data_IF_484794101189
#
_entry.id   IF_484794101189
#
_cell.length_a   1.000
_cell.length_b   1.000
_cell.length_c   1.000
_cell.angle_alpha   90.00
_cell.angle_beta   90.00
_cell.angle_gamma   90.00
#
_symmetry.space_group_name_H-M   'P 1'
#
loop_
_entity.id
_entity.type
_entity.pdbx_description
1 polymer ?
#
# COMPACT_ATOMS: atom_id res chain seq x y z
N UNK A 1 -9.83 5.33 28.68
CA UNK A 1 -10.39 6.74 27.44
C UNK A 1 -9.17 7.14 28.29
N UNK A 2 -9.39 8.16 29.39
CA UNK A 2 -8.72 9.26 29.92
C UNK A 2 -6.74 8.83 29.48
N UNK A 3 -6.51 7.84 29.43
CA UNK A 3 -5.06 7.91 29.19
C UNK A 3 -4.56 8.48 27.72
N UNK A 4 -5.83 8.36 26.19
CA UNK A 4 -5.56 8.87 25.14
C UNK A 4 -4.92 10.54 25.09
N UNK A 5 -6.38 11.09 26.30
CA UNK A 5 -6.50 12.09 26.30
C UNK A 5 -5.30 12.80 26.99
N UNK A 6 -4.29 12.17 27.87
CA UNK A 6 -3.03 12.96 28.34
C UNK A 6 -2.02 12.01 27.58
N UNK A 7 -1.91 11.81 26.67
CA UNK A 7 -0.66 11.57 25.61
C UNK A 7 -0.59 12.00 24.75
N UNK A 8 -1.27 13.86 24.73
CA UNK A 8 -0.90 14.93 24.49
C UNK A 8 -1.64 14.54 22.48
N UNK A 9 -1.36 15.65 21.84
CA UNK A 9 -2.10 15.89 20.81
C UNK A 9 -1.45 15.02 19.57
N UNK A 10 -0.27 14.12 19.80
CA UNK A 10 0.63 13.63 19.20
C UNK A 10 -0.09 11.92 19.12
N UNK A 11 -0.97 11.87 19.43
CA UNK A 11 -1.71 10.34 19.67
C UNK A 11 -2.72 10.45 18.16
N UNK A 12 -3.55 11.90 18.02
CA UNK A 12 -4.22 11.96 16.81
C UNK A 12 -3.38 11.38 15.51
N UNK A 13 -2.37 12.16 15.44
CA UNK A 13 -1.58 11.70 14.21
C UNK A 13 -1.43 10.45 13.95
N UNK A 14 -1.24 9.95 14.74
CA UNK A 14 -0.31 8.22 14.60
C UNK A 14 -2.05 7.26 14.74
N UNK A 15 -2.85 7.17 15.33
CA UNK A 15 -4.10 7.17 15.18
C UNK A 15 -4.53 7.01 13.69
N UNK A 16 -4.83 8.47 13.38
CA UNK A 16 -4.91 8.48 11.63
C UNK A 16 -4.40 8.09 10.77
N UNK A 17 -2.63 7.73 11.05
CA UNK A 17 -1.71 6.59 10.55
C UNK A 17 -1.92 4.87 10.65
N UNK A 18 -3.01 5.07 12.08
CA UNK A 18 -3.27 3.29 12.09
C UNK A 18 -4.64 3.27 10.96
N UNK A 19 -5.42 4.24 11.39
CA UNK A 19 -6.90 4.07 10.33
C UNK A 19 -6.84 3.91 8.74
N UNK A 20 -5.66 4.98 8.27
CA UNK A 20 -5.56 5.04 7.19
C UNK A 20 -4.85 3.97 6.76
N UNK A 21 -4.05 3.00 7.15
CA UNK A 21 -2.92 2.34 7.31
C UNK A 21 -3.86 0.64 6.96
N UNK A 22 -4.72 0.79 7.93
CA UNK A 22 -6.16 -0.28 7.68
C UNK A 22 -7.36 -0.11 6.38
N UNK A 23 -7.60 0.66 6.27
CA UNK A 23 -8.37 1.31 5.04
C UNK A 23 -7.54 1.27 3.57
N UNK A 24 -6.46 1.64 3.96
CA UNK A 24 -5.43 1.03 2.50
C UNK A 24 -5.33 -0.34 2.06
N UNK A 25 -5.25 -0.90 3.28
CA UNK A 25 -4.69 -2.55 3.19
C UNK A 25 -6.43 -3.19 2.62
N UNK A 26 -7.22 -2.88 3.31
CA UNK A 26 -8.40 -3.54 2.97
C UNK A 26 -8.62 -3.33 1.45
N UNK A 27 -8.84 -1.84 1.14
CA UNK A 27 -8.70 -1.55 -0.29
C UNK A 27 -8.18 -1.83 -1.37
N UNK A 28 -6.65 -2.25 -1.34
CA UNK A 28 -5.44 -2.83 -1.89
C UNK A 28 -5.62 -4.32 -1.95
N UNK A 29 -6.15 -4.96 -0.68
CA UNK A 29 -6.37 -6.69 -1.21
C UNK A 29 -7.63 -6.81 -1.45
N UNK A 30 -8.84 -5.94 -1.76
CA UNK A 30 -9.52 -6.46 -2.30
C UNK A 30 -9.34 -5.52 -4.02
N UNK A 31 -8.69 -5.01 -4.17
CA UNK A 31 -8.37 -4.32 -5.59
C UNK A 31 -7.54 -5.71 -6.37
N UNK A 32 -6.36 -5.78 -5.60
CA UNK A 32 -5.66 -7.58 -5.46
C UNK A 32 -6.50 -8.49 -6.44
N UNK A 33 -7.24 -8.63 -5.93
CA UNK A 33 -8.07 -10.23 -6.33
C UNK A 33 -8.00 -10.70 -7.56
N UNK A 34 -8.06 -12.12 -7.28
CA UNK A 34 -7.37 -12.49 -8.38
C UNK A 34 -8.38 -12.98 -9.85
N UNK A 35 -9.93 -12.53 -9.29
CA UNK A 35 -10.99 -12.12 -9.98
C UNK A 35 -10.69 -11.11 -10.97
N UNK A 36 -10.22 -10.13 -10.51
CA UNK A 36 -10.69 -8.73 -11.31
C UNK A 36 -9.35 -8.33 -11.94
N UNK A 37 -7.43 -8.60 -11.78
CA UNK A 37 -6.65 -8.72 -12.40
C UNK A 37 -6.52 -9.49 -13.74
N UNK A 38 -5.95 -10.85 -13.06
CA UNK A 38 -6.19 -11.73 -14.52
C UNK A 38 -6.73 -13.34 -13.63
N UNK A 39 -7.84 -13.59 -14.19
CA UNK A 39 -8.44 -15.22 -14.11
C UNK A 39 -7.41 -15.77 -14.84
N UNK A 40 -7.61 -17.02 -14.22
CA UNK A 40 -6.61 -18.23 -15.15
C UNK A 40 -7.66 -18.46 -16.14
N UNK A 41 -8.31 -19.04 -15.78
CA UNK A 41 -9.80 -19.39 -16.92
C UNK A 41 -10.10 -18.93 -18.16
N UNK A 42 -9.89 -17.49 -18.14
CA UNK A 42 -10.30 -16.16 -18.68
C UNK A 42 -8.91 -16.16 -19.49
N UNK A 43 -7.45 -16.19 -19.14
CA UNK A 43 -6.03 -16.57 -20.08
C UNK A 43 -6.54 -17.30 -20.83
N UNK A 44 -6.68 -18.37 -20.22
CA UNK A 44 -7.02 -19.50 -21.24
C UNK A 44 -7.80 -19.64 -22.40
N UNK A 45 -8.88 -18.90 -22.14
CA UNK A 45 -9.89 -18.67 -22.94
C UNK A 45 -9.19 -17.74 -24.17
N UNK A 46 -9.14 -16.59 -23.73
CA UNK A 46 -8.39 -15.29 -25.02
C UNK A 46 -7.28 -16.06 -25.51
N UNK A 47 -6.42 -16.89 -24.79
CA UNK A 47 -5.08 -17.33 -25.69
C UNK A 47 -5.75 -18.35 -27.05
N UNK A 48 -6.98 -19.10 -26.43
CA UNK A 48 -7.25 -19.95 -27.32
C UNK A 48 -8.51 -19.22 -28.50
N UNK A 49 -9.12 -18.17 -28.39
CA UNK A 49 -9.99 -16.84 -29.10
C UNK A 49 -9.11 -16.15 -30.06
N UNK A 50 -7.88 -16.17 -29.90
CA UNK A 50 -7.08 -15.50 -30.55
C UNK A 50 -6.31 -16.26 -31.31
N UNK A 51 -5.57 -17.95 -31.26
CA UNK A 51 -5.54 -18.64 -31.98
C UNK A 51 -6.63 -19.37 -32.70
N UNK A 52 -7.98 -19.16 -32.60
CA UNK A 52 -8.87 -19.39 -33.71
C UNK A 52 -9.23 -18.22 -34.16
N UNK A 53 -8.42 -17.27 -33.81
CA UNK A 53 -9.16 -15.80 -35.02
C UNK A 53 -10.33 -15.39 -34.30
N UNK A 54 -10.49 -15.64 -33.24
CA UNK A 54 -12.09 -15.36 -32.71
C UNK A 54 -11.99 -13.92 -31.80
N UNK A 55 -12.87 -13.25 -31.35
CA UNK A 55 -13.56 -12.63 -30.41
C UNK A 55 -12.92 -13.02 -29.07
N UNK A 56 -11.78 -12.64 -28.36
CA UNK A 56 -12.12 -12.72 -26.98
C UNK A 56 -13.22 -12.49 -26.20
N UNK A 57 -13.53 -13.38 -25.30
CA UNK A 57 -14.40 -12.72 -24.29
C UNK A 57 -14.40 -11.92 -23.23
N UNK A 58 -15.33 -10.82 -22.88
CA UNK A 58 -15.14 -10.40 -21.50
C UNK A 58 -13.56 -9.13 -21.42
N UNK A 59 -13.40 -9.22 -22.16
CA UNK A 59 -12.33 -7.83 -22.28
C UNK A 59 -12.66 -6.88 -21.32
N UNK A 60 -13.22 -5.80 -21.28
CA UNK A 60 -13.65 -4.70 -20.17
C UNK A 60 -13.76 -5.09 -18.76
N UNK A 61 -14.17 -6.66 -18.54
CA UNK A 61 -14.49 -6.75 -17.27
C UNK A 61 -13.34 -7.32 -16.36
N UNK A 62 -12.00 -8.01 -16.28
CA UNK A 62 -10.58 -7.40 -16.30
C UNK A 62 -9.49 -6.82 -16.89
N UNK A 63 -8.42 -6.35 -16.20
CA UNK A 63 -7.58 -5.32 -16.16
C UNK A 63 -6.03 -5.69 -17.29
N UNK A 64 -6.24 -6.75 -17.46
CA UNK A 64 -5.53 -8.23 -18.62
C UNK A 64 -6.19 -7.49 -20.08
N UNK A 65 -7.66 -7.60 -20.28
CA UNK A 65 -7.47 -7.21 -21.23
C UNK A 65 -8.28 -6.33 -21.95
N UNK A 66 -7.51 -5.14 -21.57
CA UNK A 66 -7.04 -3.70 -21.65
C UNK A 66 -5.38 -3.84 -22.66
N UNK A 67 -4.93 -4.83 -22.53
CA UNK A 67 -3.50 -5.15 -23.11
C UNK A 67 -3.99 -6.15 -24.13
N UNK A 68 -4.67 -6.94 -24.62
CA UNK A 68 -5.22 -7.35 -25.69
C UNK A 68 -5.91 -6.50 -26.13
N UNK A 69 -6.61 -5.22 -25.82
CA UNK A 69 -7.53 -4.40 -26.78
C UNK A 69 -6.49 -3.70 -27.39
N UNK A 70 -5.03 -2.74 -27.00
CA UNK A 70 -4.44 -2.53 -27.41
C UNK A 70 -3.48 -3.23 -28.22
N UNK A 71 -3.23 -4.03 -28.45
CA UNK A 71 -2.47 -4.63 -28.93
C UNK A 71 -3.40 -4.65 -30.85
N UNK A 72 -4.82 -5.06 -30.46
CA UNK A 72 -5.36 -5.16 -31.79
C UNK A 72 -5.51 -3.61 -32.42
N UNK A 73 -5.77 -2.81 -31.56
CA UNK A 73 -5.69 -1.25 -32.43
C UNK A 73 -4.84 -0.81 -33.06
N UNK A 74 -3.93 -1.84 -32.93
CA UNK A 74 -2.45 -0.73 -33.56
C UNK A 74 -2.07 -2.41 -34.24
N UNK A 75 -1.79 -3.10 -34.89
CA UNK A 75 -0.71 -4.52 -35.54
C UNK A 75 0.40 -4.01 -35.93
N UNK A 76 0.65 -3.10 -36.22
CA UNK A 76 2.59 -2.59 -36.77
C UNK A 76 3.37 -2.31 -35.29
N UNK A 77 2.22 -2.49 -34.35
CA UNK A 77 3.45 -1.61 -33.17
C UNK A 77 3.06 -3.01 -31.65
N UNK A 78 2.15 -3.66 -32.05
CA UNK A 78 1.84 -4.59 -30.99
C UNK A 78 2.62 -4.89 -29.84
N UNK A 79 3.97 -5.35 -29.86
CA UNK A 79 4.87 -5.43 -28.48
C UNK A 79 5.03 -3.93 -28.15
N UNK A 80 4.74 -3.25 -27.89
CA UNK A 80 5.48 -1.42 -27.59
C UNK A 80 4.25 -1.22 -26.95
N UNK A 81 2.68 -1.84 -27.62
CA UNK A 81 1.18 -1.13 -27.01
C UNK A 81 1.09 -2.32 -25.83
N UNK A 82 2.01 -3.13 -26.15
CA UNK A 82 0.99 -5.04 -25.08
C UNK A 82 2.00 -4.05 -23.75
N UNK A 83 3.14 -3.74 -23.61
CA UNK A 83 4.42 -3.03 -22.98
C UNK A 83 4.11 -1.91 -21.97
N UNK A 84 3.72 -1.06 -23.15
CA UNK A 84 2.93 0.14 -22.80
C UNK A 84 1.62 0.00 -21.55
N UNK A 85 0.85 -0.64 -22.26
CA UNK A 85 -0.47 -1.32 -21.35
C UNK A 85 0.11 -1.94 -19.95
N UNK A 86 0.89 -2.93 -19.97
CA UNK A 86 1.36 -3.72 -18.85
C UNK A 86 2.26 -3.09 -17.70
N UNK A 87 2.97 -1.87 -18.29
CA UNK A 87 3.87 -0.85 -17.31
C UNK A 87 2.38 0.07 -16.64
N UNK A 88 1.18 0.08 -17.40
CA UNK A 88 0.19 1.16 -16.63
C UNK A 88 -0.39 0.39 -16.15
N UNK A 89 -0.53 -0.99 -15.96
CA UNK A 89 -1.43 -1.70 -14.97
C UNK A 89 0.09 -2.01 -13.95
N UNK A 90 0.83 -2.37 -14.14
CA UNK A 90 1.56 -2.33 -12.69
C UNK A 90 1.65 -1.39 -11.93
N UNK A 91 1.75 0.18 -12.60
CA UNK A 91 1.85 1.35 -12.13
C UNK A 91 0.58 1.61 -11.24
N UNK A 92 -0.66 1.31 -11.67
CA UNK A 92 -1.90 0.76 -10.58
C UNK A 92 -2.01 -0.12 -9.90
N UNK A 93 -1.35 -1.19 -9.97
CA UNK A 93 -1.41 -2.09 -8.68
C UNK A 93 -0.41 -1.71 -8.02
N UNK A 94 0.56 -1.28 -8.02
CA UNK A 94 1.68 -0.89 -7.05
C UNK A 94 1.12 0.60 -6.17
N UNK A 95 0.59 1.60 -7.07
CA UNK A 95 -0.44 2.43 -6.21
C UNK A 95 -1.19 2.63 -5.31
N UNK A 96 -0.90 3.56 -4.40
CA UNK A 96 -1.29 2.93 -3.04
C UNK A 96 -0.24 2.06 -1.90
N UNK A 97 -0.23 0.84 -2.26
CA UNK A 97 1.20 0.11 -1.50
C UNK A 97 2.31 0.85 -1.15
N UNK A 98 2.80 2.16 -1.60
CA UNK A 98 4.09 2.88 -1.42
C UNK A 98 3.13 3.56 -0.25
N UNK A 99 2.33 4.21 -0.08
CA UNK A 99 1.64 4.97 0.82
C UNK A 99 1.48 4.12 2.34
N UNK A 100 1.34 2.57 2.27
CA UNK A 100 1.56 1.80 3.43
C UNK A 100 3.11 1.67 3.67
N UNK A 101 3.84 1.77 2.86
CA UNK A 101 5.29 1.74 3.35
C UNK A 101 5.93 3.02 3.86
N UNK A 102 4.81 4.48 3.52
CA UNK A 102 5.59 5.59 3.99
C UNK A 102 4.84 5.63 5.39
N UNK A 103 3.66 5.26 6.18
CA UNK A 103 2.67 4.94 6.92
C UNK A 103 4.24 4.20 7.62
N UNK A 104 4.45 3.05 7.42
CA UNK A 104 5.02 2.48 8.03
C UNK A 104 6.56 3.14 8.66
N UNK A 105 7.03 3.72 8.04
CA UNK A 105 8.41 4.69 8.00
C UNK A 105 7.94 5.86 8.97
N UNK A 106 6.73 6.60 8.80
CA UNK A 106 6.29 7.48 9.73
C UNK A 106 5.71 7.40 10.60
N UNK A 107 5.19 6.39 11.18
CA UNK A 107 4.56 6.27 12.42
C UNK A 107 5.76 6.20 13.73
N UNK A 108 6.87 5.24 13.49
CA UNK A 108 7.47 5.47 14.75
C UNK A 108 8.01 6.98 14.85
N UNK A 109 8.31 8.07 13.70
CA UNK A 109 9.19 9.22 13.76
C UNK A 109 8.09 9.95 14.15
N UNK A 110 7.00 9.91 14.31
CA UNK A 110 5.82 10.58 14.90
C UNK A 110 5.43 10.26 16.47
N UNK A 111 5.73 8.84 16.87
CA UNK A 111 6.19 8.64 18.17
C UNK A 111 7.55 9.11 18.64
N UNK A 112 8.55 8.64 18.45
CA UNK A 112 9.72 9.75 18.36
C UNK A 112 9.64 11.33 19.04
N UNK A 113 8.96 12.15 17.72
CA UNK A 113 8.44 13.34 17.86
C UNK A 113 7.72 13.77 18.97
N UNK A 114 6.83 12.81 19.55
CA UNK A 114 5.87 12.70 20.47
C UNK A 114 6.83 12.42 21.90
N UNK A 115 7.83 11.92 22.21
CA UNK A 115 8.64 11.75 23.18
C UNK A 115 9.51 13.47 23.05
N UNK A 116 9.91 14.21 22.20
CA UNK A 116 10.50 14.96 22.69
C UNK A 116 10.09 16.70 22.66
N UNK A 117 8.54 16.61 21.99
CA UNK A 117 7.96 17.60 22.80
C UNK A 117 7.42 17.35 24.03
N UNK A 118 6.81 16.04 24.31
CA UNK A 118 6.84 15.95 25.94
C UNK A 118 7.59 15.89 26.97
N UNK A 119 9.15 15.93 26.58
CA UNK A 119 10.55 16.21 27.31
C UNK A 119 10.91 18.10 27.30
N UNK A 120 10.34 18.59 25.65
CA UNK A 120 10.35 19.98 25.99
C UNK A 120 9.54 20.51 26.96
N UNK A 121 8.49 19.57 27.04
CA UNK A 121 7.23 20.83 28.03
C UNK A 121 7.37 20.17 29.41
N UNK A 122 8.50 19.20 29.33
CA UNK A 122 8.61 18.93 31.13
C UNK A 122 9.62 19.75 31.60
N UNK A 123 10.86 20.16 30.72
CA UNK A 123 11.77 21.16 31.12
C UNK A 123 11.17 22.40 31.38
N UNK A 124 10.18 22.97 30.09
CA UNK A 124 9.70 24.72 30.46
C UNK A 124 8.95 24.40 31.96
N UNK A 125 8.20 23.53 32.04
CA UNK A 125 7.42 23.89 33.37
C UNK A 125 8.85 23.74 35.25
N UNK A 126 9.80 23.16 34.67
CA UNK A 126 11.40 22.88 35.95
C UNK A 126 11.36 24.78 35.29
N UNK A 127 11.43 25.72 34.40
CA UNK A 127 12.32 26.21 34.40
C UNK A 127 11.40 27.77 34.96
N UNK A 128 9.97 27.53 35.18
CA UNK A 128 8.95 28.36 35.19
C UNK A 128 8.61 28.03 36.87
N UNK A 129 8.75 26.81 37.27
CA UNK A 129 8.06 26.34 39.02
C UNK A 129 9.08 26.29 39.65
N UNK A 130 9.26 27.12 40.90
CA UNK A 130 10.33 26.70 41.71
C UNK A 130 9.78 25.70 42.70
N UNK A 131 10.64 24.44 42.73
CA UNK A 131 10.13 23.16 43.06
C UNK A 131 8.77 22.28 42.53
N UNK A 132 9.70 21.72 41.04
CA UNK A 132 8.91 21.08 40.24
C UNK A 132 8.91 19.59 41.28
N UNK A 133 7.34 19.03 41.46
CA UNK A 133 7.39 17.85 42.32
C UNK A 133 7.93 16.52 41.07
N UNK A 134 8.56 15.86 41.67
CA UNK A 134 9.08 14.25 41.02
C UNK A 134 7.97 14.01 40.57
N UNK A 135 6.45 13.62 41.04
CA UNK A 135 5.30 13.50 40.42
C UNK A 135 5.11 13.78 38.78
N UNK A 136 5.27 15.46 38.63
CA UNK A 136 4.80 16.15 37.49
C UNK A 136 5.75 15.49 36.57
N UNK A 137 7.32 15.50 36.82
CA UNK A 137 8.35 15.12 35.82
C UNK A 137 8.21 13.25 35.73
N UNK A 138 7.68 12.64 36.38
CA UNK A 138 7.71 11.54 36.14
C UNK A 138 6.46 11.02 35.08
N UNK A 139 5.27 12.01 35.40
CA UNK A 139 4.35 12.10 34.63
C UNK A 139 4.51 12.51 33.16
N UNK A 140 5.61 13.29 32.89
CA UNK A 140 5.49 13.65 31.42
C UNK A 140 6.42 12.86 30.80
N UNK A 141 7.43 12.10 31.30
CA UNK A 141 8.65 10.82 30.85
C UNK A 141 7.84 9.78 30.51
N UNK A 142 6.87 9.50 31.24
CA UNK A 142 5.62 8.32 31.07
C UNK A 142 4.93 8.71 29.66
N UNK A 143 4.25 9.61 29.58
CA UNK A 143 3.09 10.42 28.62
C UNK A 143 4.45 10.12 27.25
N UNK A 144 5.61 10.83 27.44
CA UNK A 144 6.28 10.62 26.00
C UNK A 144 6.89 9.63 25.51
N UNK A 145 6.91 8.34 26.19
CA UNK A 145 7.77 7.26 26.33
C UNK A 145 6.58 6.33 25.52
N UNK A 146 5.10 6.65 26.09
CA UNK A 146 3.70 5.87 25.65
C UNK A 146 3.68 6.45 24.23
N UNK A 147 3.82 7.78 23.60
CA UNK A 147 3.39 7.98 22.52
C UNK A 147 4.58 7.24 21.30
N UNK A 148 5.80 7.18 21.90
CA UNK A 148 6.79 6.15 20.98
C UNK A 148 6.47 4.48 20.95
N UNK A 149 5.80 4.20 22.08
CA UNK A 149 5.29 2.70 22.16
C UNK A 149 4.31 3.06 20.79
N UNK A 150 3.28 3.87 21.01
CA UNK A 150 1.92 3.97 20.46
C UNK A 150 2.36 3.58 18.91
N UNK A 151 3.34 4.66 18.55
CA UNK A 151 3.72 4.67 17.05
C UNK A 151 4.99 3.77 16.57
N UNK A 152 5.19 2.83 17.39
CA UNK A 152 5.45 1.40 16.66
C UNK A 152 4.64 0.22 16.85
N UNK A 153 3.95 0.37 17.78
CA UNK A 153 2.43 -0.59 17.51
C UNK A 153 1.95 -0.65 16.44
N UNK A 154 1.64 0.93 15.90
CA UNK A 154 1.37 1.12 14.30
C UNK A 154 2.13 0.39 13.20
N UNK A 155 3.17 1.03 13.66
CA UNK A 155 4.53 0.84 12.25
C UNK A 155 4.86 -0.64 12.10
N UNK A 156 4.94 -1.52 13.12
CA UNK A 156 5.40 -3.10 13.13
C UNK A 156 4.06 -3.98 12.22
N UNK A 157 2.72 -3.59 12.43
CA UNK A 157 1.86 -4.60 11.44
C UNK A 157 1.49 -3.60 10.48
N UNK A 158 2.11 -2.51 10.37
CA UNK A 158 1.93 -1.78 8.86
C UNK A 158 2.60 -2.22 7.87
N UNK A 159 3.70 -2.24 7.95
CA UNK A 159 4.61 -2.92 7.92
C UNK A 159 4.58 -4.45 7.13
N UNK A 160 3.97 -5.14 8.15
CA UNK A 160 4.30 -6.58 7.55
C UNK A 160 2.90 -6.42 6.47
N UNK A 161 1.67 -5.75 6.99
CA UNK A 161 0.52 -5.49 5.25
C UNK A 161 1.47 -4.68 4.77
N UNK A 162 2.02 -4.13 4.42
CA UNK A 162 2.85 -3.34 3.11
C UNK A 162 3.54 -4.79 2.67
N UNK A 163 4.70 -5.54 3.04
CA UNK A 163 5.16 -6.62 2.71
C UNK A 163 4.59 -7.77 1.93
N UNK A 164 3.32 -8.09 2.30
CA UNK A 164 2.05 -8.70 2.17
C UNK A 164 1.75 -8.49 0.95
N UNK A 165 0.86 -7.36 0.74
CA UNK A 165 0.80 -6.78 -0.43
C UNK A 165 1.84 -6.32 -1.75
N UNK A 166 2.97 -6.13 -1.31
CA UNK A 166 4.41 -6.10 -2.23
C UNK A 166 4.76 -7.59 -3.16
N UNK A 167 4.39 -8.77 -1.98
CA UNK A 167 4.71 -9.86 -2.31
C UNK A 167 3.37 -10.07 -3.50
N UNK A 168 2.31 -9.94 -3.44
CA UNK A 168 1.16 -10.21 -4.08
C UNK A 168 0.82 -9.34 -5.34
N UNK A 169 1.41 -8.29 -5.75
CA UNK A 169 1.83 -7.19 -6.71
C UNK A 169 2.65 -8.15 -7.76
N UNK A 170 3.93 -8.40 -6.83
CA UNK A 170 4.94 -9.08 -7.65
C UNK A 170 4.71 -10.02 -8.55
N UNK A 171 3.89 -11.18 -7.72
CA UNK A 171 3.38 -12.24 -8.54
C UNK A 171 2.18 -11.95 -9.24
N UNK A 172 1.30 -10.98 -9.50
CA UNK A 172 0.72 -10.79 -10.50
C UNK A 172 1.47 -9.99 -11.77
N UNK A 173 2.20 -9.31 -11.43
CA UNK A 173 3.55 -8.71 -12.12
C UNK A 173 3.72 -10.10 -13.23
N UNK A 174 4.60 -10.68 -12.46
CA UNK A 174 4.85 -12.13 -13.51
C UNK A 174 3.92 -12.90 -14.24
N UNK A 175 2.45 -13.05 -13.53
CA UNK A 175 1.43 -13.17 -14.74
C UNK A 175 1.48 -12.71 -15.30
N UNK A 176 1.45 -11.44 -15.27
CA UNK A 176 0.85 -10.48 -16.77
C UNK A 176 1.60 -10.38 -17.45
N UNK A 177 3.44 -10.55 -16.83
CA UNK A 177 4.56 -11.00 -17.99
C UNK A 177 3.85 -12.21 -18.89
N UNK A 178 3.69 -12.93 -18.46
CA UNK A 178 3.74 -15.13 -19.17
C UNK A 178 2.96 -14.55 -20.08
N UNK A 179 1.77 -14.01 -19.49
CA UNK A 179 0.22 -13.53 -20.73
C UNK A 179 0.88 -12.73 -21.40
N UNK A 180 1.56 -11.63 -21.62
CA UNK A 180 2.09 -10.63 -22.66
C UNK A 180 2.82 -11.37 -23.77
N UNK A 181 3.53 -12.53 -22.94
CA UNK A 181 4.61 -13.25 -24.24
C UNK A 181 3.42 -14.15 -24.44
N UNK A 182 2.37 -14.95 -24.12
CA UNK A 182 1.88 -15.85 -24.60
C UNK A 182 0.59 -15.30 -25.91
N UNK A 183 0.01 -13.85 -26.00
CA UNK A 183 -0.77 -13.33 -26.60
C UNK A 183 0.50 -13.03 -27.98
N UNK A 184 1.35 -12.16 -27.61
CA UNK A 184 2.68 -11.63 -28.91
C UNK A 184 2.80 -12.94 -29.82
N UNK A 185 3.11 -13.98 -28.80
CA UNK A 185 3.52 -15.30 -29.62
C UNK A 185 2.43 -16.36 -30.47
N UNK A 186 1.35 -16.20 -30.16
CA UNK A 186 0.16 -16.63 -31.30
C UNK A 186 -0.26 -15.91 -31.92
N UNK A 187 -0.24 -14.40 -32.02
CA UNK A 187 -0.94 -13.53 -32.49
C UNK A 187 0.20 -13.12 -34.04
N UNK A 188 1.63 -14.02 -33.74
CA UNK A 188 2.63 -13.82 -35.09
C UNK A 188 2.84 -15.36 -35.64
N UNK A 189 1.80 -15.77 -35.36
CA UNK A 189 1.80 -17.04 -36.31
C UNK A 189 0.85 -17.20 -37.24
#
# INVERSE_FOLDING_TARGET
MEWLMRAGWMVWPIGLCAVASLALFFERWFALSNRRVLPKTWCDQVVEALSEGVEPPDLDRVAAGRMVEAMRKIPSRRRERVQEMGQRLVAEMERGISWLGTIAALAPLLGLTGTVLGMIEVFQRMTVETGVDSQVLAGGIWMALVTTVLGMLVAMPTLVLHRLLQGRVQARISELEVFADQILERDGS
#
